data_IF_186102169510
#
_entry.id   IF_186102169510
#
_cell.length_a   1.000
_cell.length_b   1.000
_cell.length_c   1.000
_cell.angle_alpha   90.00
_cell.angle_beta   90.00
_cell.angle_gamma   90.00
#
_symmetry.space_group_name_H-M   'P 1'
#
loop_
_entity.id
_entity.type
_entity.pdbx_description
1 polymer ?
#
# COMPACT_ATOMS: atom_id res chain seq x y z
N UNK A 1 41.72 5.96 3.15
CA UNK A 1 40.76 5.44 4.12
C UNK A 1 39.50 4.90 2.93
N UNK A 2 39.68 3.42 2.76
CA UNK A 2 38.83 2.47 1.86
C UNK A 2 37.41 2.92 1.80
N UNK A 3 36.31 3.61 0.51
CA UNK A 3 34.84 3.82 0.77
C UNK A 3 34.53 2.46 0.34
N UNK A 4 33.55 2.12 2.03
CA UNK A 4 32.87 0.59 2.05
C UNK A 4 31.93 0.73 0.97
N UNK A 5 31.90 0.51 -0.36
CA UNK A 5 30.47 0.10 -1.40
C UNK A 5 28.98 -0.31 -0.54
N UNK A 6 28.80 0.24 0.43
CA UNK A 6 27.76 -0.78 1.23
C UNK A 6 26.51 -0.10 0.86
N UNK A 7 26.42 1.52 0.46
CA UNK A 7 25.29 2.02 0.01
C UNK A 7 24.80 2.03 -0.97
N UNK A 8 23.19 1.77 -1.11
CA UNK A 8 22.54 1.33 -2.31
C UNK A 8 22.61 2.66 -3.33
N UNK A 9 22.78 2.68 -4.35
CA UNK A 9 22.62 3.74 -5.48
C UNK A 9 21.69 4.48 -5.23
N UNK A 10 22.26 6.07 -5.16
CA UNK A 10 20.77 7.16 -4.98
C UNK A 10 19.45 7.13 -6.21
N UNK A 11 18.09 7.20 -5.98
CA UNK A 11 17.42 7.02 -6.32
C UNK A 11 17.26 8.59 -7.49
N UNK A 12 17.60 8.06 -9.08
CA UNK A 12 17.89 9.44 -9.51
C UNK A 12 16.32 9.86 -10.53
N UNK A 13 15.37 8.74 -9.75
CA UNK A 13 14.15 9.51 -10.68
C UNK A 13 13.76 9.06 -12.25
N UNK A 14 14.83 8.75 -12.74
CA UNK A 14 15.25 8.19 -14.30
C UNK A 14 15.28 6.75 -14.20
N UNK A 15 14.04 6.29 -13.81
CA UNK A 15 13.63 4.83 -14.08
C UNK A 15 13.14 4.32 -15.40
N UNK A 16 13.50 3.63 -16.33
CA UNK A 16 12.94 3.44 -17.41
C UNK A 16 11.64 2.60 -16.84
N UNK A 17 10.67 3.27 -17.68
CA UNK A 17 9.20 2.38 -16.99
C UNK A 17 9.27 1.52 -17.79
N UNK A 18 9.86 0.29 -17.20
CA UNK A 18 8.96 -1.02 -17.26
C UNK A 18 7.97 -0.96 -16.76
N UNK A 19 6.92 -0.46 -17.80
CA UNK A 19 5.29 -1.11 -17.65
C UNK A 19 5.30 -2.21 -17.01
N UNK A 20 4.52 -2.92 -15.98
CA UNK A 20 4.43 -4.09 -15.84
C UNK A 20 3.61 -4.95 -17.12
N UNK A 21 3.77 -6.11 -17.52
CA UNK A 21 2.95 -6.16 -18.65
C UNK A 21 2.31 -7.34 -17.81
N UNK A 22 2.23 -7.79 -16.69
CA UNK A 22 1.87 -8.80 -15.23
C UNK A 22 0.53 -7.75 -15.07
N UNK A 23 -0.45 -9.12 -15.02
CA UNK A 23 -1.61 -8.51 -14.22
C UNK A 23 -1.29 -8.59 -12.65
N UNK A 24 -1.51 -7.29 -12.26
CA UNK A 24 -1.71 -7.06 -10.78
C UNK A 24 -2.83 -7.54 -10.08
N UNK A 25 -3.71 -8.48 -9.94
CA UNK A 25 -4.64 -9.33 -8.88
C UNK A 25 -4.34 -10.30 -8.45
N UNK A 26 -4.95 -10.24 -7.04
CA UNK A 26 -4.82 -11.03 -6.81
C UNK A 26 -5.51 -12.42 -6.85
N UNK A 27 -5.25 -13.74 -6.95
CA UNK A 27 -5.80 -14.69 -7.51
C UNK A 27 -7.47 -15.36 -6.92
N UNK A 28 -7.39 -15.00 -5.82
CA UNK A 28 -8.61 -15.40 -4.92
C UNK A 28 -9.03 -14.72 -4.03
N UNK A 29 -10.55 -14.53 -3.28
CA UNK A 29 -10.55 -14.25 -2.15
C UNK A 29 -10.06 -14.61 -1.14
N UNK A 30 -9.77 -14.13 0.33
CA UNK A 30 -8.82 -13.99 1.36
C UNK A 30 -7.26 -14.66 1.45
N UNK A 31 -6.96 -14.14 -0.01
CA UNK A 31 -5.42 -14.54 0.19
C UNK A 31 -4.54 -13.87 0.48
N UNK A 32 -4.83 -12.23 0.37
CA UNK A 32 -4.02 -10.84 0.18
C UNK A 32 -5.26 -9.71 0.66
N UNK A 33 -4.68 -9.11 1.93
CA UNK A 33 -5.15 -7.81 2.20
C UNK A 33 -4.39 -6.57 2.32
N UNK A 34 -4.94 -5.46 2.15
CA UNK A 34 -4.20 -4.44 2.49
C UNK A 34 -4.90 -3.57 3.84
N UNK A 35 -4.16 -2.93 4.47
CA UNK A 35 -4.71 -2.06 5.58
C UNK A 35 -5.37 -0.39 4.94
N UNK A 36 -6.27 -0.20 5.42
CA UNK A 36 -6.32 1.37 5.65
C UNK A 36 -7.32 1.88 6.08
N UNK A 37 -7.29 3.44 6.05
CA UNK A 37 -8.22 3.83 7.09
C UNK A 37 -9.02 5.70 6.40
N UNK A 38 -9.40 5.70 7.45
CA UNK A 38 -10.12 7.01 6.89
C UNK A 38 -10.89 7.79 8.23
N UNK A 39 -11.24 9.23 8.08
CA UNK A 39 -11.22 9.64 9.04
C UNK A 39 -12.76 10.22 8.84
N UNK A 40 -13.74 10.41 10.08
CA UNK A 40 -14.85 10.93 9.86
C UNK A 40 -15.24 12.07 11.22
N UNK A 41 -15.19 13.27 11.10
CA UNK A 41 -15.78 14.20 11.15
C UNK A 41 -17.24 14.62 12.37
N UNK A 42 -17.07 14.33 13.25
CA UNK A 42 -18.08 14.25 14.22
C UNK A 42 -19.14 15.72 14.34
N UNK A 43 -19.74 15.95 14.86
CA UNK A 43 -21.01 16.98 15.20
C UNK A 43 -20.35 17.62 16.62
N UNK A 44 -19.86 16.68 17.28
CA UNK A 44 -19.21 17.49 18.77
C UNK A 44 -17.79 17.55 18.54
N UNK A 45 -17.26 18.11 16.96
CA UNK A 45 -16.01 18.14 17.24
C UNK A 45 -14.67 17.54 17.17
N UNK A 46 -14.88 16.28 17.54
CA UNK A 46 -13.93 14.85 18.05
C UNK A 46 -13.84 14.73 16.19
N UNK A 47 -13.10 13.35 16.02
CA UNK A 47 -12.83 12.70 14.75
C UNK A 47 -12.49 11.33 15.25
N UNK A 48 -13.92 10.59 14.66
CA UNK A 48 -13.61 9.16 14.42
C UNK A 48 -12.78 9.01 13.55
N UNK A 49 -11.68 7.59 13.86
CA UNK A 49 -10.83 7.23 12.92
C UNK A 49 -10.66 5.59 13.13
N UNK A 50 -11.13 5.29 11.13
CA UNK A 50 -11.29 3.72 11.36
C UNK A 50 -10.07 3.80 10.48
N UNK A 51 -10.01 2.45 11.08
CA UNK A 51 -8.47 1.44 10.32
C UNK A 51 -9.53 0.12 9.99
N UNK A 52 -9.41 -0.26 9.17
CA UNK A 52 -10.08 -1.61 8.79
C UNK A 52 -8.88 -2.49 7.63
N UNK A 53 -9.60 -4.06 7.23
CA UNK A 53 -8.34 -4.86 6.17
C UNK A 53 -9.64 -5.05 5.35
N UNK A 54 -8.51 -4.48 3.87
CA UNK A 54 -9.70 -4.82 3.00
C UNK A 54 -8.88 -5.85 2.33
N UNK A 55 -9.79 -7.04 1.35
CA UNK A 55 -9.54 -7.50 0.82
C UNK A 55 -9.10 -7.55 -0.40
N UNK A 56 -7.64 -7.74 -1.72
CA UNK A 56 -7.10 -7.64 -2.64
C UNK A 56 -7.65 -7.81 -3.91
N UNK A 57 -8.63 -8.97 -3.46
CA UNK A 57 -9.34 -9.66 -5.01
C UNK A 57 -10.67 -9.18 -4.86
N UNK A 58 -11.70 -9.10 -4.15
CA UNK A 58 -13.00 -8.83 -4.05
C UNK A 58 -13.18 -7.52 -3.20
N UNK A 59 -12.23 -6.64 -2.94
CA UNK A 59 -12.52 -5.46 -2.39
C UNK A 59 -13.80 -5.49 -0.81
N UNK A 60 -13.86 -6.62 -0.50
CA UNK A 60 -14.50 -6.55 0.93
C UNK A 60 -13.60 -6.34 1.94
N UNK A 61 -14.56 -5.37 2.69
CA UNK A 61 -14.00 -5.45 4.34
C UNK A 61 -13.94 -6.44 4.87
N UNK A 62 -13.16 -6.88 5.94
CA UNK A 62 -12.89 -8.27 6.54
C UNK A 62 -13.32 -7.60 7.73
N UNK A 63 -14.58 -8.94 8.39
CA UNK A 63 -15.36 -8.76 9.70
C UNK A 63 -14.26 -8.96 10.47
#
# INVERSE_FOLDING_TARGET
MQRALLTLQPHTGRRPIRAHEGTVVAPASNRRWVSNGFEIPCWNGEVARVAFAIDTHNREVMA
#
